data_IF_572036844660
#
_entry.id   IF_572036844660
#
_cell.length_a   1.000
_cell.length_b   1.000
_cell.length_c   1.000
_cell.angle_alpha   90.00
_cell.angle_beta   90.00
_cell.angle_gamma   90.00
#
_symmetry.space_group_name_H-M   'P 1'
#
loop_
_entity.id
_entity.type
_entity.pdbx_description
1 polymer ?
#
# COMPACT_ATOMS: atom_id res chain seq x y z
N UNK A 1 -5.36 1.37 11.19
CA UNK A 1 -4.10 1.29 12.44
C UNK A 1 -3.98 2.79 12.85
N UNK A 2 -3.89 2.97 13.49
CA UNK A 2 -4.13 4.30 13.90
C UNK A 2 -2.99 5.03 14.16
N UNK A 3 -1.86 4.91 13.38
CA UNK A 3 -1.19 5.78 12.81
C UNK A 3 -1.07 6.60 11.78
N UNK A 4 -1.60 5.90 10.87
CA UNK A 4 -1.90 6.90 9.67
C UNK A 4 -2.82 8.32 9.68
N UNK A 5 -3.28 8.47 10.80
CA UNK A 5 -4.12 9.75 11.40
C UNK A 5 -3.84 10.22 12.29
N UNK A 6 -2.37 10.03 12.33
CA UNK A 6 -1.46 11.34 13.20
C UNK A 6 -1.30 12.26 12.91
N UNK A 7 -1.02 13.54 13.47
CA UNK A 7 -1.03 14.79 13.23
C UNK A 7 0.22 15.21 13.01
N UNK A 8 1.47 14.28 13.01
CA UNK A 8 2.86 14.39 12.50
C UNK A 8 2.85 13.64 11.16
N UNK A 9 3.07 14.78 9.85
CA UNK A 9 3.25 14.07 9.09
C UNK A 9 4.31 13.11 8.78
N UNK A 10 5.81 12.88 9.62
CA UNK A 10 6.95 12.36 9.54
C UNK A 10 6.36 11.21 9.88
N UNK A 11 5.59 11.23 10.86
CA UNK A 11 4.47 9.77 11.16
C UNK A 11 3.78 9.23 10.12
N UNK A 12 3.22 9.73 9.95
CA UNK A 12 2.21 9.43 8.49
C UNK A 12 2.97 8.76 7.53
N UNK A 13 4.41 9.43 6.84
CA UNK A 13 5.12 8.91 5.92
C UNK A 13 5.68 7.51 6.01
N UNK A 14 6.22 7.48 7.29
CA UNK A 14 6.93 6.02 7.95
C UNK A 14 5.83 5.10 7.47
N UNK A 15 4.36 5.75 8.33
CA UNK A 15 3.44 4.89 8.23
C UNK A 15 3.28 3.79 7.12
N UNK A 16 3.36 4.76 5.99
CA UNK A 16 2.80 4.69 4.32
C UNK A 16 3.65 3.55 4.23
N UNK A 17 5.46 3.88 4.32
CA UNK A 17 6.10 2.50 3.81
C UNK A 17 6.42 1.30 5.04
N UNK A 18 5.94 1.66 5.95
CA UNK A 18 5.33 0.28 6.97
C UNK A 18 3.80 -0.12 6.16
N UNK A 19 2.94 0.44 6.08
CA UNK A 19 2.34 -0.63 5.77
C UNK A 19 2.19 -0.99 4.45
N UNK A 20 2.91 -0.80 3.45
CA UNK A 20 3.67 -0.99 1.99
C UNK A 20 3.75 -2.46 1.89
N UNK A 21 4.89 -2.90 3.10
CA UNK A 21 6.29 -3.62 3.19
C UNK A 21 5.36 -4.91 3.76
N UNK A 22 4.37 -4.64 4.93
CA UNK A 22 3.39 -5.40 5.32
C UNK A 22 2.14 -6.16 4.69
N UNK A 23 1.48 -5.13 3.49
CA UNK A 23 0.54 -5.50 2.28
C UNK A 23 1.71 -6.31 1.42
N UNK A 24 2.84 -6.42 0.97
CA UNK A 24 3.39 -6.92 0.27
C UNK A 24 3.93 -8.38 0.50
N UNK A 25 4.02 -8.21 2.77
CA UNK A 25 4.67 -9.68 2.88
C UNK A 25 3.42 -10.38 2.90
N UNK A 26 2.13 -9.85 3.11
CA UNK A 26 0.48 -10.67 3.65
C UNK A 26 -0.13 -10.64 2.56
N UNK A 27 0.38 -10.74 1.32
CA UNK A 27 0.14 -11.23 -0.19
C UNK A 27 0.39 -12.34 -0.72
N UNK A 28 -0.24 -13.28 -1.51
CA UNK A 28 0.93 -14.49 -1.77
C UNK A 28 1.32 -13.51 -3.39
N UNK A 29 2.88 -13.81 -4.08
CA UNK A 29 3.87 -13.27 -5.37
C UNK A 29 2.46 -14.21 -6.16
N UNK A 30 2.62 -13.54 -7.65
CA UNK A 30 2.28 -14.68 -9.00
C UNK A 30 3.23 -14.32 -10.15
N UNK A 31 2.77 -14.90 -10.85
CA UNK A 31 3.83 -15.39 -11.92
C UNK A 31 4.52 -13.84 -12.21
N UNK A 32 3.90 -12.58 -12.65
CA UNK A 32 3.98 -11.60 -12.94
C UNK A 32 4.49 -10.53 -11.48
N UNK A 33 4.58 -11.17 -10.57
CA UNK A 33 4.77 -9.86 -9.35
C UNK A 33 6.37 -9.39 -9.85
N UNK A 34 7.57 -8.44 -9.37
CA UNK A 34 8.55 -8.18 -9.62
C UNK A 34 9.10 -8.43 -8.31
N UNK A 35 10.39 -9.09 -8.11
CA UNK A 35 10.24 -9.49 -7.12
C UNK A 35 12.32 -8.62 -6.52
N UNK A 36 11.73 -7.67 -5.28
CA UNK A 36 13.38 -6.76 -4.74
C UNK A 36 14.81 -7.52 -5.30
N UNK A 37 16.04 -7.22 -5.75
CA UNK A 37 16.94 -7.72 -5.97
C UNK A 37 17.92 -7.78 -4.35
N UNK A 38 17.56 -7.54 -3.42
CA UNK A 38 17.56 -7.44 -2.19
C UNK A 38 17.47 -9.16 -1.77
N UNK A 39 16.62 -9.92 -2.27
CA UNK A 39 15.80 -11.31 -1.96
C UNK A 39 15.72 -11.55 -1.02
N UNK A 40 15.48 -10.65 0.13
CA UNK A 40 14.93 -11.29 1.68
C UNK A 40 13.35 -10.49 1.13
N UNK A 41 12.35 -11.30 1.10
CA UNK A 41 11.08 -10.68 1.40
C UNK A 41 10.31 -11.45 1.54
N UNK A 42 9.61 -12.20 2.17
CA UNK A 42 8.58 -13.03 2.84
C UNK A 42 7.45 -12.74 2.31
N UNK A 43 6.74 -13.60 1.64
CA UNK A 43 5.84 -13.58 0.95
C UNK A 43 4.43 -14.49 2.12
N UNK A 44 3.27 -14.30 1.48
CA UNK A 44 2.38 -15.53 2.18
C UNK A 44 2.42 -16.76 1.76
N UNK A 45 2.82 -17.25 0.11
CA UNK A 45 3.31 -18.26 -0.42
C UNK A 45 4.77 -19.06 0.42
N UNK A 46 4.78 -18.63 1.25
CA UNK A 46 5.94 -19.21 1.96
C UNK A 46 5.62 -20.12 3.30
N UNK A 47 4.64 -19.40 4.02
CA UNK A 47 4.10 -19.85 4.83
C UNK A 47 3.39 -21.51 4.84
N UNK A 48 3.88 -22.15 5.27
CA UNK A 48 3.02 -23.63 5.23
C UNK A 48 1.66 -23.43 5.62
N UNK A 49 0.61 -24.40 5.20
CA UNK A 49 -1.35 -24.70 5.80
C UNK A 49 -1.09 -24.85 7.40
N UNK A 50 -0.15 -25.70 7.70
CA UNK A 50 -0.26 -26.34 8.96
C UNK A 50 0.70 -25.26 10.22
N UNK A 51 0.84 -23.75 9.60
CA UNK A 51 0.92 -23.00 10.57
C UNK A 51 -0.04 -22.31 11.31
N UNK A 52 0.15 -22.07 12.64
CA UNK A 52 -0.63 -21.09 13.91
C UNK A 52 -1.45 -20.06 13.26
N UNK A 53 -1.07 -19.47 11.85
CA UNK A 53 -1.28 -18.15 11.23
C UNK A 53 -2.16 -18.31 10.42
N UNK A 54 -3.62 -18.12 10.68
CA UNK A 54 -4.70 -17.89 9.50
C UNK A 54 -3.96 -17.20 8.62
N UNK A 55 -3.87 -17.32 6.90
CA UNK A 55 -3.80 -17.33 6.09
C UNK A 55 -5.20 -16.45 5.37
N UNK A 56 -6.01 -16.66 5.68
CA UNK A 56 -7.47 -15.76 5.49
C UNK A 56 -7.30 -14.13 5.72
N UNK A 57 -6.71 -14.51 7.27
CA UNK A 57 -6.65 -13.45 8.60
C UNK A 57 -5.96 -12.39 8.11
N UNK A 58 -4.65 -12.67 7.22
CA UNK A 58 -3.31 -11.99 6.70
C UNK A 58 -4.20 -11.14 5.32
N UNK A 59 -4.43 -11.99 4.83
CA UNK A 59 -5.35 -11.71 3.23
C UNK A 59 -6.07 -10.67 3.87
N UNK A 60 -7.01 -10.40 4.63
CA UNK A 60 -8.10 -9.27 4.99
C UNK A 60 -7.27 -8.48 5.75
N UNK A 61 -6.33 -8.28 6.12
CA UNK A 61 -5.60 -7.29 7.39
C UNK A 61 -4.70 -6.79 6.05
N UNK A 62 -4.11 -7.64 5.41
CA UNK A 62 -3.59 -6.57 3.80
C UNK A 62 -4.35 -5.61 3.30
N UNK A 63 -5.45 -6.56 2.78
CA UNK A 63 -6.66 -5.60 2.29
C UNK A 63 -7.40 -4.32 2.89
N UNK A 64 -7.43 -4.31 3.87
CA UNK A 64 -7.60 -3.26 5.16
C UNK A 64 -6.99 -2.59 5.18
N UNK A 65 -5.58 -2.54 5.06
CA UNK A 65 -4.35 -1.53 4.81
C UNK A 65 -4.30 -0.61 3.63
N UNK A 66 -4.39 -1.84 2.49
CA UNK A 66 -4.20 -0.96 1.25
C UNK A 66 -5.41 -0.26 0.79
N UNK A 67 -7.20 -0.61 1.54
CA UNK A 67 -7.88 0.03 1.38
C UNK A 67 -7.39 1.70 2.11
N UNK A 68 -7.05 1.49 3.46
CA UNK A 68 -6.32 2.68 4.28
C UNK A 68 -5.59 3.73 3.22
N UNK A 69 -4.80 2.95 2.53
CA UNK A 69 -3.53 3.90 2.43
C UNK A 69 -4.32 4.58 0.84
N UNK A 70 -5.61 3.83 0.07
CA UNK A 70 -6.30 4.50 -0.94
C UNK A 70 -6.79 5.45 -0.74
N UNK A 71 -7.79 5.23 0.93
CA UNK A 71 -8.60 6.39 1.26
C UNK A 71 -7.40 8.02 1.64
N UNK A 72 -6.00 7.45 1.69
CA UNK A 72 -5.29 8.75 1.99
C UNK A 72 -5.03 9.34 0.55
N UNK A 73 -5.03 8.96 -0.27
CA UNK A 73 -4.42 8.95 -1.61
C UNK A 73 -5.69 10.16 -2.26
N UNK A 74 -7.04 9.76 -1.81
CA UNK A 74 -8.34 10.24 -1.93
C UNK A 74 -8.79 11.62 -1.43
N UNK A 75 -8.04 11.71 -0.24
CA UNK A 75 -8.30 13.04 0.92
C UNK A 75 -7.78 14.22 0.24
N UNK A 76 -8.11 15.35 0.16
CA UNK A 76 -8.41 16.75 0.26
C UNK A 76 -7.26 17.58 0.68
N UNK A 77 -6.71 16.89 2.00
CA UNK A 77 -6.20 17.58 3.14
C UNK A 77 -4.83 16.67 3.06
N UNK A 78 -4.54 15.84 2.35
CA UNK A 78 -3.09 15.30 2.28
C UNK A 78 -1.84 16.18 1.94
N UNK A 79 -0.99 16.22 2.93
CA UNK A 79 0.38 17.17 1.98
C UNK A 79 0.90 16.25 1.03
N UNK A 80 1.41 17.29 0.22
CA UNK A 80 2.59 16.94 -0.95
C UNK A 80 3.48 15.63 -0.63
N UNK A 81 3.93 15.68 0.75
CA UNK A 81 5.10 14.96 0.52
C UNK A 81 4.38 13.55 1.02
N UNK A 82 3.56 13.40 1.32
CA UNK A 82 2.81 12.69 2.19
C UNK A 82 2.06 11.55 1.00
N UNK A 83 1.17 12.79 -0.36
CA UNK A 83 0.69 12.18 -0.52
C UNK A 83 1.87 11.41 -2.13
N UNK A 84 2.89 12.33 -2.50
CA UNK A 84 3.86 11.29 -3.28
C UNK A 84 4.57 10.04 -2.83
N UNK A 85 4.67 10.01 -1.41
CA UNK A 85 5.18 8.71 -0.74
C UNK A 85 4.48 7.77 -1.00
N UNK A 86 2.78 8.21 -0.54
CA UNK A 86 1.57 6.85 -0.36
C UNK A 86 1.59 6.92 -2.47
N UNK A 87 1.60 7.10 -3.03
CA UNK A 87 1.67 7.04 -4.96
C UNK A 87 2.90 5.73 -4.69
N UNK A 88 3.89 6.15 -4.76
CA UNK A 88 4.86 5.54 -4.46
C UNK A 88 5.02 4.43 -4.01
N UNK A 89 4.06 4.85 -2.75
CA UNK A 89 3.85 3.06 -1.52
C UNK A 89 3.06 2.15 -3.33
N UNK A 90 1.78 2.62 -3.07
CA UNK A 90 0.77 2.39 -3.97
C UNK A 90 1.38 1.69 -5.47
N UNK A 91 1.88 2.12 -6.51
CA UNK A 91 2.86 1.68 -7.13
C UNK A 91 4.16 0.40 -6.95
N UNK A 92 4.82 0.37 -5.73
CA UNK A 92 5.51 -0.77 -5.54
C UNK A 92 4.87 -1.82 -5.34
N UNK A 93 3.25 -1.91 -4.60
CA UNK A 93 2.74 -2.90 -4.33
C UNK A 93 2.10 -3.07 -5.64
N UNK A 94 1.72 -2.73 -6.21
CA UNK A 94 1.43 -2.99 -7.60
C UNK A 94 2.46 -3.56 -8.20
N UNK A 95 3.60 -3.58 -8.77
CA UNK A 95 4.58 -4.27 -9.26
C UNK A 95 4.75 -5.54 -8.78
N UNK A 96 4.40 -5.54 -7.78
CA UNK A 96 4.96 -6.56 -6.41
C UNK A 96 3.87 -7.59 -6.43
N UNK A 97 2.74 -7.15 -6.65
CA UNK A 97 1.58 -7.54 -6.34
C UNK A 97 0.24 -7.31 -7.36
N UNK A 98 0.97 -8.08 -8.49
CA UNK A 98 0.15 -7.01 -9.51
C UNK A 98 -1.41 -7.63 -9.68
N UNK A 99 -2.60 -8.61 -8.87
CA UNK A 99 -3.66 -8.44 -8.52
C UNK A 99 -4.36 -7.01 -8.19
N UNK A 100 -3.34 -5.86 -7.68
CA UNK A 100 -3.74 -4.49 -6.76
C UNK A 100 -3.19 -3.78 -8.33
N UNK A 101 -3.19 -3.76 -9.37
CA UNK A 101 -2.51 -3.63 -10.60
C UNK A 101 -3.77 -2.39 -10.72
N UNK A 102 -5.61 -3.02 -11.17
CA UNK A 102 -6.50 -2.49 -11.61
C UNK A 102 -6.96 -1.32 -10.26
N UNK A 103 -6.49 -2.01 -9.23
CA UNK A 103 -7.18 -0.22 -8.20
C UNK A 103 -6.35 0.65 -7.77
N UNK A 104 -4.90 0.28 -8.65
CA UNK A 104 -4.02 1.66 -8.47
C UNK A 104 -4.33 2.39 -9.47
N UNK A 105 -4.77 1.76 -10.59
CA UNK A 105 -4.70 2.73 -12.04
C UNK A 105 -6.10 3.37 -11.77
N UNK A 106 -6.43 2.91 -11.40
CA UNK A 106 -8.06 3.98 -10.99
C UNK A 106 -8.04 4.73 -9.98
N UNK A 107 -7.11 4.86 -8.84
CA UNK A 107 -7.06 5.55 -8.02
C UNK A 107 -6.14 6.79 -8.64
N UNK A 108 -5.19 6.19 -9.54
CA UNK A 108 -4.47 7.36 -10.09
C UNK A 108 -4.93 8.20 -10.90
N UNK A 109 -5.79 7.57 -11.66
CA UNK A 109 -7.50 8.78 -12.76
C UNK A 109 -8.08 9.20 -12.15
N UNK A 110 -8.53 8.45 -11.15
CA UNK A 110 -9.01 9.85 -10.20
C UNK A 110 -8.61 10.80 -9.43
N UNK A 111 -7.14 10.51 -9.19
CA UNK A 111 -6.35 11.68 -8.44
C UNK A 111 -6.24 12.48 -9.45
N UNK A 112 -5.81 12.14 -10.80
CA UNK A 112 -5.69 13.22 -11.93
C UNK A 112 -6.65 14.32 -12.24
N UNK A 113 -7.69 13.59 -12.41
CA UNK A 113 -8.95 14.26 -12.58
C UNK A 113 -9.50 15.12 -11.48
N UNK A 114 -9.31 15.01 -10.07
CA UNK A 114 -9.48 15.38 -8.21
C UNK A 114 -8.07 16.12 -7.51
N UNK A 115 -7.05 16.64 -8.88
CA UNK A 115 -5.61 16.87 -7.85
C UNK A 115 -6.15 17.94 -6.71
N UNK A 116 -5.73 17.42 -4.93
CA UNK A 116 -5.94 18.97 -3.94
C UNK A 116 -5.90 20.18 -4.14
N UNK A 117 -6.72 20.68 -4.12
CA UNK A 117 -6.41 22.29 -4.52
C UNK A 117 -5.47 22.94 -3.35
N UNK A 118 -5.20 22.26 -2.45
CA UNK A 118 -4.28 22.64 -1.31
C UNK A 118 -2.50 22.55 -2.45
N UNK A 119 -2.99 21.97 -3.40
CA UNK A 119 -1.43 21.85 -4.24
C UNK A 119 -0.95 22.48 -5.38
N UNK A 120 -2.48 23.40 -5.45
CA UNK A 120 -2.55 24.27 -6.94
C UNK A 120 -1.72 25.52 -6.85
N UNK A 121 -1.15 25.87 -5.46
CA UNK A 121 -1.08 27.28 -5.13
C UNK A 121 0.52 27.01 -4.57
#
# INVERSE_FOLDING_TARGET
MQTVDSENEGIKTMAFKFLEMLIICQLPKNEFSEVPKSGIQMSLDEIGRDSFISWRQLQLEAQHSFNNLMDQIASTHITSLNLVTAISCICNIARQRPEKMPDVIGALEQLHLNLPPTLEC
#
